data_IF_850652348436
#
_entry.id   IF_850652348436
#
_cell.length_a   1.000
_cell.length_b   1.000
_cell.length_c   1.000
_cell.angle_alpha   90.00
_cell.angle_beta   90.00
_cell.angle_gamma   90.00
#
_symmetry.space_group_name_H-M   'P 1'
#
loop_
_entity.id
_entity.type
_entity.pdbx_description
1 polymer ?
#
# COMPACT_ATOMS: atom_id res chain seq x y z
N UNK A 1 45.62 -32.36 40.67
CA UNK A 1 44.74 -33.15 40.49
C UNK A 1 43.14 -31.98 40.58
N UNK A 2 42.61 -31.17 39.77
CA UNK A 2 42.77 -31.32 37.73
C UNK A 2 41.30 -31.92 37.67
N UNK A 3 41.09 -30.46 37.21
CA UNK A 3 39.56 -30.52 36.60
C UNK A 3 38.59 -30.97 37.07
N UNK A 4 37.24 -30.48 36.36
CA UNK A 4 36.84 -29.76 35.40
C UNK A 4 35.81 -29.05 36.19
N UNK A 5 35.57 -27.55 35.71
CA UNK A 5 34.48 -26.85 35.65
C UNK A 5 33.90 -27.39 34.51
N UNK A 6 32.83 -27.52 33.89
CA UNK A 6 31.51 -27.12 32.82
C UNK A 6 29.99 -28.00 33.39
N UNK A 7 28.89 -27.23 32.14
CA UNK A 7 27.63 -28.00 32.84
C UNK A 7 26.99 -26.87 32.27
N UNK A 8 26.42 -25.19 32.10
CA UNK A 8 25.96 -24.15 32.13
C UNK A 8 25.54 -24.46 30.46
N UNK A 9 25.35 -25.63 30.03
CA UNK A 9 25.02 -25.67 28.34
C UNK A 9 23.72 -24.58 28.28
N UNK A 10 24.10 -23.02 27.81
CA UNK A 10 22.94 -22.64 26.38
C UNK A 10 22.79 -23.34 26.15
N UNK A 11 21.68 -23.40 25.80
CA UNK A 11 20.65 -24.19 25.26
C UNK A 11 20.72 -23.75 23.69
N UNK A 12 21.75 -24.49 22.85
CA UNK A 12 21.98 -24.14 21.55
C UNK A 12 20.73 -23.95 20.64
N UNK A 13 19.50 -24.27 21.08
CA UNK A 13 18.07 -24.22 20.26
C UNK A 13 17.79 -22.73 20.61
N UNK A 14 18.10 -22.43 21.91
CA UNK A 14 17.80 -20.60 22.03
C UNK A 14 18.65 -19.66 21.60
N UNK A 15 19.96 -20.06 21.39
CA UNK A 15 20.94 -19.29 20.47
C UNK A 15 20.99 -19.52 19.05
N UNK A 16 20.42 -20.35 18.60
CA UNK A 16 19.82 -20.71 16.66
C UNK A 16 18.25 -19.93 17.08
N UNK A 17 17.32 -19.86 17.98
CA UNK A 17 16.21 -18.98 18.22
C UNK A 17 16.73 -17.44 18.09
N UNK A 18 17.55 -17.21 18.52
CA UNK A 18 18.15 -15.35 18.95
C UNK A 18 18.70 -15.39 17.63
N UNK A 19 19.28 -16.41 17.07
CA UNK A 19 20.21 -16.04 15.64
C UNK A 19 19.08 -16.03 14.40
N UNK A 20 17.85 -16.66 13.93
CA UNK A 20 16.73 -16.67 13.65
C UNK A 20 16.56 -14.88 13.70
N UNK A 21 16.03 -14.39 15.15
CA UNK A 21 15.96 -13.36 15.13
C UNK A 21 16.99 -11.95 14.72
N UNK A 22 18.12 -12.56 14.10
CA UNK A 22 18.81 -11.42 13.75
C UNK A 22 19.50 -11.10 12.28
N UNK A 23 18.90 -12.18 11.52
CA UNK A 23 18.89 -11.57 9.85
C UNK A 23 18.47 -10.79 9.15
N UNK A 24 18.25 -9.68 9.87
CA UNK A 24 16.94 -8.39 9.50
C UNK A 24 18.43 -7.94 8.30
N UNK A 25 19.55 -8.36 7.94
CA UNK A 25 20.62 -7.85 7.07
C UNK A 25 20.71 -7.62 6.22
N UNK A 26 20.35 -8.55 5.15
CA UNK A 26 20.96 -8.70 4.09
C UNK A 26 20.25 -9.91 3.19
N UNK A 27 18.93 -10.43 3.87
CA UNK A 27 18.27 -11.32 3.04
C UNK A 27 16.73 -11.09 3.47
N UNK A 28 16.41 -10.57 3.35
CA UNK A 28 15.09 -9.90 4.46
C UNK A 28 13.61 -10.14 2.75
N UNK A 29 13.09 -11.04 3.04
CA UNK A 29 11.97 -11.48 1.79
C UNK A 29 10.37 -10.97 2.28
N UNK A 30 10.32 -10.80 3.77
CA UNK A 30 9.24 -11.07 4.97
C UNK A 30 8.38 -12.52 4.96
N UNK A 31 9.02 -13.30 4.43
CA UNK A 31 8.53 -14.18 4.86
C UNK A 31 8.63 -14.96 6.30
N UNK A 32 7.28 -15.06 6.94
CA UNK A 32 6.90 -15.05 8.92
C UNK A 32 7.16 -13.60 9.28
N UNK A 33 6.89 -12.99 8.21
CA UNK A 33 6.83 -11.64 9.19
C UNK A 33 5.07 -11.12 9.89
N UNK A 34 5.51 -11.11 11.11
CA UNK A 34 4.21 -11.10 12.14
C UNK A 34 3.38 -9.45 11.89
N UNK A 35 4.41 -8.69 11.48
CA UNK A 35 3.67 -7.12 11.53
C UNK A 35 3.12 -6.79 10.04
N UNK A 36 3.91 -7.67 8.99
CA UNK A 36 2.93 -7.54 7.45
C UNK A 36 1.71 -8.57 6.98
N UNK A 37 0.70 -7.58 6.08
CA UNK A 37 -0.14 -8.45 5.95
C UNK A 37 0.16 -8.58 4.25
N UNK A 38 0.49 -9.71 3.71
CA UNK A 38 0.39 -9.98 2.20
C UNK A 38 -0.88 -10.34 1.63
N UNK A 39 -2.06 -10.34 2.16
CA UNK A 39 -3.16 -10.84 1.60
C UNK A 39 -2.62 -12.44 1.22
N UNK A 40 -3.37 -12.81 -0.27
CA UNK A 40 -2.52 -14.15 -0.36
C UNK A 40 -1.70 -14.65 -0.90
N UNK A 41 -0.66 -13.48 -0.86
CA UNK A 41 0.75 -13.67 -1.10
C UNK A 41 1.63 -14.01 0.24
N UNK A 42 3.08 -14.21 0.48
CA UNK A 42 3.67 -14.26 2.06
C UNK A 42 4.64 -13.54 2.27
N UNK A 43 5.11 -12.99 0.79
CA UNK A 43 6.43 -12.34 0.65
C UNK A 43 6.33 -11.76 -0.32
N UNK A 44 7.86 -10.22 -0.02
CA UNK A 44 7.72 -9.10 -0.82
C UNK A 44 8.26 -9.68 -2.80
N UNK A 45 8.58 -11.18 -2.44
CA UNK A 45 9.07 -11.49 -3.92
C UNK A 45 7.55 -12.19 -4.66
N UNK A 46 6.68 -11.98 -3.97
CA UNK A 46 5.46 -12.51 -4.38
C UNK A 46 4.09 -12.14 -4.41
N UNK A 47 4.42 -10.31 -4.53
CA UNK A 47 3.31 -9.72 -3.68
C UNK A 47 2.50 -9.22 -4.90
N UNK A 48 2.65 -9.66 -6.44
CA UNK A 48 2.10 -9.73 -7.04
C UNK A 48 1.00 -10.63 -7.31
N UNK A 49 1.11 -11.42 -6.25
CA UNK A 49 -0.06 -12.35 -6.00
C UNK A 49 -0.93 -12.22 -4.99
N UNK A 50 -0.66 -11.05 -4.66
CA UNK A 50 -1.64 -10.71 -2.93
C UNK A 50 -3.19 -10.99 -2.99
N UNK A 51 -3.53 -10.64 -4.25
CA UNK A 51 -5.22 -10.40 -4.52
C UNK A 51 -5.61 -9.16 -4.41
N UNK A 52 -4.81 -7.67 -3.67
CA UNK A 52 -5.27 -6.86 -2.89
C UNK A 52 -5.62 -5.67 -4.32
N UNK A 53 -6.71 -5.64 -4.54
CA UNK A 53 -6.88 -4.70 -5.89
C UNK A 53 -7.77 -3.73 -5.49
N UNK A 54 -8.01 -2.64 -5.74
CA UNK A 54 -9.20 -1.39 -5.63
C UNK A 54 -9.22 -0.82 -6.58
N UNK A 55 -10.29 -0.78 -7.77
CA UNK A 55 -10.09 0.59 -8.08
C UNK A 55 -11.07 1.67 -8.21
N UNK A 56 -10.60 2.39 -8.22
CA UNK A 56 -11.24 4.04 -8.61
C UNK A 56 -11.98 3.67 -10.29
N UNK A 57 -13.68 4.24 -10.36
CA UNK A 57 -14.30 4.96 -11.51
C UNK A 57 -14.34 6.47 -11.42
N UNK A 58 -13.78 7.01 -12.12
CA UNK A 58 -14.13 8.71 -12.33
C UNK A 58 -14.09 8.92 -13.68
N UNK A 59 -15.59 9.60 -13.06
CA UNK A 59 -15.66 10.69 -14.57
C UNK A 59 -15.83 12.04 -14.11
N UNK A 60 -15.20 12.89 -15.08
CA UNK A 60 -15.52 14.31 -15.06
C UNK A 60 -16.49 14.72 -16.09
N UNK A 61 -17.29 15.18 -15.95
CA UNK A 61 -18.89 15.92 -16.40
C UNK A 61 -18.45 17.35 -16.83
N UNK A 62 -17.50 18.04 -16.61
CA UNK A 62 -17.11 19.57 -16.40
C UNK A 62 -16.66 19.91 -17.48
N UNK A 63 -16.56 21.03 -18.17
CA UNK A 63 -15.25 21.52 -19.40
C UNK A 63 -14.09 21.75 -19.26
N UNK A 64 -13.41 21.60 -17.84
CA UNK A 64 -12.24 21.71 -17.95
C UNK A 64 -11.61 20.19 -17.09
N UNK A 65 -10.41 20.18 -17.30
CA UNK A 65 -8.78 19.28 -17.10
C UNK A 65 -9.31 19.23 -15.64
N UNK A 66 -9.61 18.51 -14.06
CA UNK A 66 -9.66 18.75 -12.82
C UNK A 66 -8.78 17.39 -12.33
N UNK A 67 -7.91 18.14 -11.70
CA UNK A 67 -6.68 17.73 -9.90
C UNK A 67 -7.48 16.87 -9.37
N UNK A 68 -7.05 15.54 -9.23
CA UNK A 68 -7.83 14.44 -8.32
C UNK A 68 -6.71 13.92 -7.54
N UNK A 69 -7.11 13.99 -6.16
CA UNK A 69 -6.69 13.30 -4.78
C UNK A 69 -6.89 11.97 -4.85
N UNK A 70 -6.36 10.54 -5.04
CA UNK A 70 -6.95 9.28 -4.88
C UNK A 70 -6.54 8.83 -3.39
N UNK A 71 -5.72 9.47 -2.85
CA UNK A 71 -5.39 9.66 -1.31
C UNK A 71 -5.34 10.66 -0.68
N UNK A 72 -6.20 10.96 0.87
CA UNK A 72 -6.08 12.01 1.35
C UNK A 72 -5.11 12.21 2.37
N UNK A 73 -3.96 11.50 2.09
CA UNK A 73 -2.85 11.70 3.35
C UNK A 73 -2.25 12.88 3.70
N UNK A 74 -2.70 13.87 4.47
CA UNK A 74 -2.18 15.32 4.91
C UNK A 74 -3.34 16.74 4.56
N UNK A 75 -4.09 16.29 4.14
CA UNK A 75 -5.14 17.11 3.87
C UNK A 75 -6.11 17.12 4.86
N UNK A 76 -5.98 18.36 5.20
CA UNK A 76 -6.36 18.40 6.70
C UNK A 76 -8.33 18.24 6.45
N UNK A 77 -8.97 18.55 5.55
CA UNK A 77 -10.35 18.28 5.34
C UNK A 77 -10.20 17.24 5.03
N UNK A 78 -9.32 16.11 4.14
CA UNK A 78 -9.18 15.43 3.27
C UNK A 78 -9.55 13.93 4.46
N UNK A 79 -9.85 14.04 5.15
CA UNK A 79 -11.02 13.04 6.20
C UNK A 79 -12.54 12.80 6.13
N UNK A 80 -13.08 13.72 5.39
CA UNK A 80 -14.68 14.26 5.33
C UNK A 80 -14.69 14.08 4.19
N UNK A 81 -14.16 14.24 3.15
CA UNK A 81 -14.90 14.93 1.72
C UNK A 81 -14.33 13.64 0.53
N UNK A 82 -13.46 12.32 0.78
CA UNK A 82 -13.30 11.08 -0.40
C UNK A 82 -14.72 10.50 -0.25
N UNK A 83 -15.74 10.19 -0.97
CA UNK A 83 -16.40 9.63 -0.85
C UNK A 83 -17.12 9.72 -2.35
N UNK A 84 -18.56 8.87 -3.03
CA UNK A 84 -18.79 8.83 -4.38
C UNK A 84 -18.97 9.98 -4.98
N UNK A 85 -19.35 11.03 -3.72
CA UNK A 85 -19.95 12.50 -4.33
C UNK A 85 -19.31 13.57 -4.03
N UNK A 86 -18.04 13.37 -3.03
CA UNK A 86 -17.19 14.15 -3.22
C UNK A 86 -15.45 13.68 -3.28
N UNK A 87 -14.76 14.78 -4.20
CA UNK A 87 -13.34 14.32 -4.66
C UNK A 87 -12.41 16.15 -4.24
N UNK A 88 -11.32 15.55 -3.56
CA UNK A 88 -10.66 16.71 -3.32
C UNK A 88 -9.98 16.96 -4.99
N UNK A 89 -10.71 18.29 -5.28
CA UNK A 89 -9.23 18.67 -6.27
C UNK A 89 -8.47 20.00 -5.62
N UNK A 90 -7.24 19.55 -4.98
CA UNK A 90 -6.45 20.47 -4.47
C UNK A 90 -6.97 21.41 -3.10
N UNK A 91 -7.60 20.26 -2.23
CA UNK A 91 -8.24 20.81 -1.13
C UNK A 91 -9.68 21.71 -1.12
N UNK A 92 -10.22 21.45 -2.18
CA UNK A 92 -11.74 21.66 -2.94
C UNK A 92 -12.68 20.52 -2.88
N UNK A 93 -13.72 20.40 -2.76
CA UNK A 93 -14.53 19.26 -2.91
C UNK A 93 -15.10 20.49 -5.00
N UNK A 94 -14.78 18.78 -5.97
CA UNK A 94 -15.10 19.08 -6.86
C UNK A 94 -16.90 18.84 -7.63
N UNK A 95 -17.49 19.66 -8.08
CA UNK A 95 -19.05 19.24 -7.89
C UNK A 95 -19.37 18.16 -9.61
N UNK A 96 -18.34 18.91 -10.10
CA UNK A 96 -18.18 17.97 -11.74
C UNK A 96 -17.80 16.86 -11.64
N UNK A 97 -17.34 15.96 -10.88
CA UNK A 97 -17.02 14.90 -10.85
C UNK A 97 -17.63 13.68 -10.33
N UNK A 98 -17.68 12.59 -10.89
CA UNK A 98 -17.91 11.54 -9.89
C UNK A 98 -17.30 10.39 -9.72
N UNK A 99 -17.30 9.71 -8.64
CA UNK A 99 -16.49 8.48 -8.67
C UNK A 99 -16.83 7.52 -8.22
N UNK A 100 -16.83 6.12 -8.08
CA UNK A 100 -17.11 5.02 -7.13
C UNK A 100 -15.59 4.07 -7.32
N UNK A 101 -15.68 3.31 -5.91
CA UNK A 101 -14.74 2.60 -5.48
C UNK A 101 -15.59 1.13 -5.72
N UNK A 102 -14.49 -0.13 -5.87
CA UNK A 102 -14.79 -1.22 -6.34
C UNK A 102 -13.80 -2.34 -5.19
N UNK A 103 -13.59 -3.55 -4.75
CA UNK A 103 -14.69 -3.95 -3.99
C UNK A 103 -15.62 -3.19 -3.32
N UNK A 104 -14.98 -2.00 -2.42
CA UNK A 104 -15.41 -1.29 -1.31
C UNK A 104 -16.08 -0.36 -1.79
N UNK A 105 -16.25 0.85 -0.52
CA UNK A 105 -16.42 1.97 -0.98
C UNK A 105 -15.09 2.33 -0.56
N UNK A 106 -14.80 3.97 -1.41
CA UNK A 106 -13.33 4.44 -0.82
C UNK A 106 -12.93 4.90 0.11
N UNK A 107 -13.85 5.86 1.02
CA UNK A 107 -13.60 5.79 2.64
C UNK A 107 -13.23 4.83 2.87
N UNK A 108 -13.92 3.38 2.71
CA UNK A 108 -13.05 2.20 3.62
C UNK A 108 -11.67 2.33 2.94
N UNK A 109 -11.36 2.20 2.10
CA UNK A 109 -10.34 1.78 1.86
C UNK A 109 -8.93 2.72 2.10
N UNK A 110 -9.54 4.47 2.41
CA UNK A 110 -8.89 5.40 2.88
C UNK A 110 -8.58 5.38 4.36
N UNK A 111 -9.55 4.99 4.93
CA UNK A 111 -9.29 4.62 6.27
C UNK A 111 -8.50 3.74 6.58
N UNK A 112 -8.37 2.38 6.00
CA UNK A 112 -7.51 1.06 5.66
C UNK A 112 -6.64 1.43 5.57
N UNK A 113 -5.56 2.31 4.48
CA UNK A 113 -4.75 2.77 3.90
C UNK A 113 -3.99 3.67 4.90
N UNK A 114 -4.61 4.51 5.74
CA UNK A 114 -4.12 5.21 6.77
C UNK A 114 -3.69 4.79 8.74
N UNK A 115 -4.87 3.68 8.52
CA UNK A 115 -4.00 2.85 9.77
C UNK A 115 -3.50 1.51 9.31
N UNK A 116 -2.98 1.09 8.15
CA UNK A 116 -2.43 0.39 7.70
C UNK A 116 -1.58 0.50 6.51
N UNK A 117 -0.18 1.25 6.42
CA UNK A 117 0.38 1.74 5.52
C UNK A 117 0.52 0.90 4.19
N UNK A 118 0.08 0.82 3.38
CA UNK A 118 -0.22 0.19 2.48
C UNK A 118 1.36 0.05 0.96
N UNK A 119 1.85 -1.09 0.51
CA UNK A 119 2.72 -0.80 -0.59
C UNK A 119 2.17 -0.72 -1.91
N UNK A 120 2.03 0.50 -2.47
CA UNK A 120 1.37 0.08 -4.23
C UNK A 120 2.62 -0.47 -5.23
N UNK A 121 2.02 -1.62 -5.92
CA UNK A 121 2.99 -2.95 -6.39
C UNK A 121 2.91 -2.47 -7.95
N UNK A 122 1.36 -1.81 -8.42
CA UNK A 122 0.96 -1.64 -9.82
C UNK A 122 0.06 -0.52 -9.54
N UNK A 123 -0.22 0.20 -10.56
CA UNK A 123 -1.88 1.11 -10.94
C UNK A 123 -1.81 0.89 -12.33
N UNK A 124 -2.89 0.39 -12.60
CA UNK A 124 -3.68 0.22 -13.61
C UNK A 124 -4.51 1.10 -13.91
N UNK A 125 -3.96 1.29 -15.45
CA UNK A 125 -5.15 2.40 -16.06
C UNK A 125 -5.67 2.54 -17.27
N UNK A 126 -7.40 2.21 -16.78
CA UNK A 126 -7.92 2.09 -18.03
C UNK A 126 -8.62 3.59 -18.28
N UNK A 127 -8.28 4.20 -19.53
CA UNK A 127 -9.18 5.80 -19.98
C UNK A 127 -10.15 5.25 -21.31
N UNK A 128 -11.17 6.35 -21.37
CA UNK A 128 -11.79 6.46 -22.08
C UNK A 128 -11.37 7.03 -23.78
N UNK A 129 -10.01 7.87 -23.51
CA UNK A 129 -9.29 8.28 -24.54
C UNK A 129 -8.14 7.90 -24.29
N UNK A 130 -7.03 7.78 -25.36
CA UNK A 130 -5.56 7.71 -25.03
C UNK A 130 -5.31 8.81 -24.56
N UNK A 131 -5.11 10.20 -25.05
CA UNK A 131 -4.55 11.80 -24.42
C UNK A 131 -4.66 11.22 -23.09
N UNK A 132 -5.97 10.64 -22.09
CA UNK A 132 -5.77 10.72 -20.78
C UNK A 132 -4.47 10.54 -19.94
N UNK A 133 -3.93 9.54 -20.56
CA UNK A 133 -2.69 8.52 -20.48
C UNK A 133 -1.44 9.48 -20.36
N UNK A 134 -1.24 10.84 -21.35
CA UNK A 134 -0.35 11.71 -20.72
C UNK A 134 -0.48 12.77 -19.59
N UNK A 135 -1.30 12.75 -19.00
CA UNK A 135 -1.68 13.36 -17.84
C UNK A 135 -1.02 12.26 -16.43
N UNK A 136 0.01 12.93 -15.23
CA UNK A 136 0.44 12.05 -14.87
C UNK A 136 0.42 11.65 -13.51
N UNK A 137 0.57 10.72 -13.16
CA UNK A 137 0.42 9.98 -11.90
C UNK A 137 1.19 10.71 -11.01
N UNK A 138 0.90 11.56 -10.07
CA UNK A 138 2.29 11.94 -8.63
C UNK A 138 1.52 11.44 -7.35
N UNK A 139 2.95 10.67 -6.92
CA UNK A 139 2.74 10.65 -5.79
C UNK A 139 3.83 11.50 -5.17
N UNK A 140 2.85 11.89 -4.05
CA UNK A 140 3.77 13.36 -2.99
C UNK A 140 3.74 12.70 -1.41
N UNK A 141 4.88 12.91 -1.23
CA UNK A 141 4.98 12.86 0.25
C UNK A 141 5.10 14.11 1.09
N UNK A 142 4.76 14.14 2.22
CA UNK A 142 4.10 15.51 2.97
C UNK A 142 5.17 14.81 4.26
N UNK A 143 6.43 16.02 4.08
CA UNK A 143 7.33 16.18 5.03
C UNK A 143 7.25 17.42 5.84
N UNK A 144 7.09 17.59 7.02
CA UNK A 144 6.75 18.84 7.64
C UNK A 144 8.27 19.82 7.91
N UNK A 145 9.36 18.91 7.38
CA UNK A 145 10.42 19.75 8.01
C UNK A 145 11.70 19.69 6.69
N UNK A 146 10.97 18.85 5.38
CA UNK A 146 11.42 19.21 4.36
C UNK A 146 10.17 19.62 3.25
N UNK A 147 9.40 20.15 3.68
CA UNK A 147 7.93 20.18 2.45
C UNK A 147 7.63 18.94 1.87
N UNK A 148 7.25 19.01 0.50
CA UNK A 148 6.76 18.19 -0.26
C UNK A 148 7.97 17.33 -1.33
N UNK A 149 7.73 15.76 -1.05
CA UNK A 149 8.25 15.57 -1.92
C UNK A 149 7.65 14.82 -3.08
N UNK A 150 7.61 14.99 -4.46
CA UNK A 150 6.84 14.59 -5.24
C UNK A 150 7.86 13.75 -6.77
N UNK A 151 7.13 12.78 -6.50
CA UNK A 151 7.20 11.48 -6.97
C UNK A 151 6.49 11.71 -8.63
N UNK A 152 6.54 11.20 -10.15
CA UNK A 152 6.11 11.54 -11.03
C UNK A 152 6.09 10.30 -12.22
N UNK A 153 4.74 9.61 -12.95
CA UNK A 153 4.68 8.70 -13.50
C UNK A 153 4.13 9.20 -14.57
N UNK A 154 4.45 8.77 -16.13
CA UNK A 154 3.66 9.50 -17.05
C UNK A 154 2.88 8.27 -17.91
N UNK A 155 2.04 7.98 -17.65
CA UNK A 155 1.08 6.23 -18.15
C UNK A 155 1.57 6.22 -19.44
N UNK A 156 1.82 7.10 -20.36
CA UNK A 156 2.18 6.80 -21.62
C UNK A 156 3.19 6.57 -22.13
N UNK A 157 4.34 6.49 -20.79
CA UNK A 157 5.93 6.24 -21.51
C UNK A 157 5.94 4.54 -21.26
N UNK A 158 4.58 4.18 -20.30
CA UNK A 158 4.75 2.45 -20.29
C UNK A 158 4.38 1.79 -20.77
N UNK A 159 3.70 2.00 -22.14
CA UNK A 159 3.05 1.30 -22.93
C UNK A 159 4.07 0.92 -24.23
N UNK A 160 4.35 -0.65 -24.52
CA UNK A 160 5.18 -1.28 -24.97
C UNK A 160 4.61 -1.32 -26.67
N UNK A 161 5.85 -1.54 -27.32
CA UNK A 161 5.56 -2.15 -28.37
C UNK A 161 4.74 -2.91 -28.84
N UNK A 162 3.88 -3.10 -29.15
CA UNK A 162 2.98 -4.36 -29.41
C UNK A 162 1.77 -4.48 -28.79
N UNK A 163 1.65 -3.33 -27.64
CA UNK A 163 0.19 -3.65 -26.92
C UNK A 163 -0.93 -3.09 -28.21
N UNK A 164 -1.64 -4.23 -28.13
CA UNK A 164 -3.22 -3.85 -28.99
C UNK A 164 -4.25 -2.97 -28.56
N UNK A 165 -3.58 -2.96 -27.05
CA UNK A 165 -4.72 -1.65 -26.81
C UNK A 165 -4.17 -0.39 -26.03
N UNK A 166 -4.18 0.56 -26.60
CA UNK A 166 -3.65 2.12 -26.71
C UNK A 166 -4.09 3.20 -25.27
N UNK A 167 -5.83 2.27 -24.67
CA UNK A 167 -6.01 2.87 -23.26
C UNK A 167 -6.25 2.28 -22.50
N UNK A 168 -5.37 1.14 -22.18
CA UNK A 168 -4.95 0.69 -21.06
C UNK A 168 -3.17 0.88 -20.83
N UNK A 169 -2.99 0.95 -19.39
CA UNK A 169 -1.57 1.19 -18.99
C UNK A 169 -1.74 0.71 -17.85
N UNK A 170 -0.39 -0.44 -17.51
CA UNK A 170 -0.04 -0.60 -15.88
C UNK A 170 1.44 0.14 -16.01
N UNK A 171 1.68 0.69 -14.48
CA UNK A 171 2.87 1.16 -13.99
C UNK A 171 3.39 0.18 -13.31
N UNK A 172 4.11 -0.38 -13.49
CA UNK A 172 4.84 -1.72 -12.30
C UNK A 172 6.30 -1.11 -11.92
N UNK A 173 6.80 -0.06 -12.36
CA UNK A 173 8.08 0.49 -11.88
C UNK A 173 7.72 1.60 -10.35
N UNK A 174 7.01 1.27 -9.49
CA UNK A 174 6.53 1.92 -8.71
C UNK A 174 6.84 0.91 -7.38
N UNK A 175 7.33 2.19 -6.51
CA UNK A 175 7.49 1.66 -4.69
C UNK A 175 7.65 2.40 -4.29
N UNK A 176 6.05 2.79 -3.68
CA UNK A 176 5.33 4.26 -3.22
C UNK A 176 4.49 2.77 -2.31
N UNK A 177 4.27 4.31 -0.87
CA UNK A 177 3.65 3.69 0.22
C UNK A 177 2.35 4.31 0.15
N UNK A 178 1.38 4.35 0.23
CA UNK A 178 -0.27 4.85 1.05
C UNK A 178 -0.47 4.80 1.78
N UNK A 179 -0.20 5.57 2.68
CA UNK A 179 -0.57 6.16 4.17
C UNK A 179 -0.78 7.62 4.40
N UNK A 180 -0.79 7.53 5.54
CA UNK A 180 -1.48 8.88 6.46
C UNK A 180 -0.27 10.30 6.23
N UNK A 181 0.58 10.21 5.21
CA UNK A 181 1.12 10.90 5.01
C UNK A 181 1.47 11.44 3.44
N UNK A 182 1.19 10.78 2.86
CA UNK A 182 0.76 10.52 1.57
C UNK A 182 -0.07 10.81 0.45
N UNK A 183 -0.23 11.81 -0.86
CA UNK A 183 -0.88 11.92 -1.77
C UNK A 183 -1.04 11.62 -3.21
N UNK A 184 -1.84 10.43 -3.47
CA UNK A 184 -1.77 10.55 -4.86
C UNK A 184 -2.39 11.06 -5.71
N UNK A 185 -1.79 11.78 -6.71
CA UNK A 185 -2.72 12.59 -7.78
C UNK A 185 -2.84 12.07 -8.86
N UNK A 186 -3.94 12.50 -9.70
CA UNK A 186 -3.92 12.58 -11.29
C UNK A 186 -4.85 13.63 -11.43
N UNK A 187 -4.55 13.49 -13.00
CA UNK A 187 -5.32 14.52 -13.79
C UNK A 187 -6.62 14.16 -14.80
N UNK A 188 -7.69 14.09 -14.21
CA UNK A 188 -9.00 13.79 -15.08
C UNK A 188 -9.33 14.85 -16.14
N UNK A 189 -9.37 14.63 -17.45
CA UNK A 189 -9.79 15.39 -18.56
C UNK A 189 -11.32 15.72 -18.57
N UNK A 190 -11.48 17.06 -18.72
CA UNK A 190 -13.03 17.72 -19.44
C UNK A 190 -13.57 16.32 -20.06
N UNK A 191 -14.71 16.04 -19.94
CA UNK A 191 -15.80 15.07 -20.38
C UNK A 191 -15.37 13.24 -20.51
N UNK A 192 -14.11 13.16 -19.75
CA UNK A 192 -13.57 12.09 -19.64
C UNK A 192 -13.89 10.81 -18.27
N UNK A 193 -13.92 9.42 -18.85
CA UNK A 193 -13.69 8.77 -17.51
C UNK A 193 -12.64 7.56 -17.67
N UNK A 194 -12.01 7.26 -16.12
CA UNK A 194 -11.11 6.60 -16.14
C UNK A 194 -11.25 5.95 -15.05
N UNK A 195 -10.71 4.61 -15.23
CA UNK A 195 -10.60 3.20 -14.06
C UNK A 195 -9.10 3.43 -13.68
N UNK A 196 -9.08 3.76 -12.60
CA UNK A 196 -7.31 3.40 -11.86
C UNK A 196 -7.79 2.39 -11.07
N UNK A 197 -6.92 1.15 -11.48
CA UNK A 197 -6.77 -0.05 -10.69
C UNK A 197 -5.31 0.37 -9.73
N UNK A 198 -5.39 0.70 -7.92
CA UNK A 198 -4.28 0.47 -7.42
C UNK A 198 -3.93 -1.16 -7.10
N UNK A 199 -2.89 -1.66 -7.65
CA UNK A 199 -3.01 -3.16 -6.89
C UNK A 199 -1.70 -2.28 -5.54
N UNK A 200 -2.67 -3.37 -4.50
CA UNK A 200 -1.26 -3.51 -3.25
C UNK A 200 -0.69 -4.32 -3.10
N UNK A 201 0.21 -4.26 -1.78
CA UNK A 201 1.18 -5.56 -1.87
C UNK A 201 1.26 -5.41 0.16
N UNK A 202 2.39 -5.48 0.31
CA UNK A 202 2.43 -5.35 1.61
C UNK A 202 1.66 -4.43 2.42
N UNK A 203 0.85 -4.74 3.67
CA UNK A 203 0.87 -3.56 4.25
C UNK A 203 0.69 -3.80 5.69
N UNK A 204 1.20 -2.52 6.75
CA UNK A 204 1.97 -3.33 8.05
C UNK A 204 0.21 -3.13 8.53
N UNK A 205 0.17 -4.34 9.69
CA UNK A 205 -0.68 -4.94 10.45
C UNK A 205 -0.49 -5.06 11.57
N UNK A 206 -0.12 -3.99 12.25
CA UNK A 206 0.03 -3.79 13.86
C UNK A 206 -0.67 -4.85 14.62
N UNK A 207 -2.23 -5.29 14.34
CA UNK A 207 -3.32 -5.85 15.29
C UNK A 207 -2.98 -7.38 14.98
N UNK A 208 -2.84 -7.89 13.71
CA UNK A 208 -2.69 -9.19 13.05
C UNK A 208 -1.05 -9.70 14.15
N UNK A 209 -0.18 -8.49 13.99
CA UNK A 209 1.28 -8.95 14.81
C UNK A 209 1.48 -8.51 15.99
N UNK A 210 0.25 -8.20 17.18
CA UNK A 210 0.20 -8.30 18.60
C UNK A 210 -0.54 -9.97 19.08
N UNK A 211 -1.25 -10.30 18.22
CA UNK A 211 -2.10 -11.44 18.16
C UNK A 211 -0.86 -12.51 17.59
N UNK A 212 -0.50 -12.60 16.85
CA UNK A 212 0.54 -13.63 16.58
C UNK A 212 1.48 -13.46 17.75
N UNK A 213 1.84 -12.57 17.90
CA UNK A 213 2.90 -12.42 19.03
C UNK A 213 2.52 -12.83 20.58
N UNK A 214 0.92 -12.19 20.53
CA UNK A 214 0.37 -13.56 21.85
C UNK A 214 0.46 -14.79 21.73
N UNK A 215 0.24 -15.59 20.52
CA UNK A 215 -0.05 -16.59 20.41
C UNK A 215 0.86 -17.50 20.53
N UNK A 216 2.41 -17.02 19.93
CA UNK A 216 3.77 -17.42 19.99
C UNK A 216 4.14 -17.25 21.68
N UNK A 217 3.82 -16.16 22.50
CA UNK A 217 4.28 -16.14 23.98
C UNK A 217 3.43 -17.42 24.55
N UNK A 218 1.97 -18.07 24.17
CA UNK A 218 1.58 -18.75 24.81
C UNK A 218 1.66 -20.05 24.93
N UNK A 219 1.97 -20.47 23.24
CA UNK A 219 2.79 -21.73 22.92
C UNK A 219 4.04 -21.72 23.58
N UNK A 220 4.82 -20.79 23.86
CA UNK A 220 6.31 -21.10 24.23
C UNK A 220 5.82 -21.02 25.34
N UNK A 221 5.57 -20.66 26.47
CA UNK A 221 4.97 -20.43 28.12
C UNK A 221 4.16 -22.05 28.24
N UNK A 222 3.45 -22.87 27.44
CA UNK A 222 2.84 -24.13 27.09
C UNK A 222 4.28 -24.76 27.13
N UNK A 223 5.30 -24.96 26.46
CA UNK A 223 6.34 -25.84 25.96
C UNK A 223 7.38 -25.56 27.21
N UNK A 224 7.34 -24.64 28.09
CA UNK A 224 8.21 -24.37 29.09
C UNK A 224 7.19 -25.11 30.29
N UNK A 225 6.16 -25.09 30.45
CA UNK A 225 5.80 -25.91 31.52
C UNK A 225 5.28 -25.00 32.16
N UNK A 226 4.73 -23.57 31.77
CA UNK A 226 3.84 -22.27 32.74
C UNK A 226 2.50 -23.33 32.37
N UNK A 227 1.61 -23.34 33.34
CA UNK A 227 -0.13 -23.28 32.88
C UNK A 227 -0.47 -21.97 32.66
N UNK A 228 -1.55 -22.36 31.54
CA UNK A 228 -1.94 -20.98 31.28
C UNK A 228 -3.74 -21.25 31.30
N UNK A 229 -4.05 -20.83 33.06
CA UNK A 229 -5.30 -21.22 33.07
C UNK A 229 -5.92 -19.99 32.61
#
# INVERSE_FOLDING_TARGET
>A
MGQNILGGGVNRNNVQRIIKAKAEGSNYIGVGDNLLDFGSANSFLKEDNCGKIFSFNITNGGQSAIKVALSAGGFAAGSSYLDSSNIIAEGTVATDLTCSGTPEKIDALLAYVKANPSRLRAIKIKADNESQLDYPIVYRQINPFTGYIDQKRIPAQYQRSGDNNTKVIELTDINWILGADNILLTTIGAGRTVVISLVFGASLDTEKGLQKKADEAMANAAALGFNVD
#
